data_IF_286459887531
#
_entry.id   IF_286459887531
#
_cell.length_a   1.000
_cell.length_b   1.000
_cell.length_c   1.000
_cell.angle_alpha   90.00
_cell.angle_beta   90.00
_cell.angle_gamma   90.00
#
_symmetry.space_group_name_H-M   'P 1'
#
loop_
_entity.id
_entity.type
_entity.pdbx_description
1 polymer ?
#
# COMPACT_ATOMS: atom_id res chain seq x y z
N UNK A 1 50.28 32.42 54.97
CA UNK A 1 50.80 32.90 53.45
C UNK A 1 51.60 32.14 52.54
N UNK A 2 50.50 31.90 51.69
CA UNK A 2 51.25 30.93 50.34
C UNK A 2 51.89 32.12 50.23
N UNK A 3 53.11 30.88 49.52
CA UNK A 3 54.41 31.03 49.16
C UNK A 3 54.21 31.24 47.63
N UNK A 4 55.19 32.55 46.75
CA UNK A 4 55.23 32.72 45.51
C UNK A 4 54.82 31.26 44.75
N UNK A 5 55.57 30.46 45.03
CA UNK A 5 55.83 29.32 44.28
C UNK A 5 54.44 28.32 44.27
N UNK A 6 54.10 28.46 45.67
CA UNK A 6 52.57 27.62 45.74
C UNK A 6 51.45 28.24 44.99
N UNK A 7 51.90 29.45 45.04
CA UNK A 7 50.56 30.44 43.77
C UNK A 7 50.84 29.91 42.63
N UNK A 8 52.04 29.66 42.09
CA UNK A 8 52.47 29.69 40.54
C UNK A 8 52.40 27.81 40.39
N UNK A 9 52.22 26.74 41.44
CA UNK A 9 51.70 25.58 41.02
C UNK A 9 50.43 25.19 41.07
N UNK A 10 49.47 25.71 42.13
CA UNK A 10 48.75 25.74 41.86
C UNK A 10 47.76 26.68 40.72
N UNK A 11 48.15 27.43 40.24
CA UNK A 11 47.81 27.99 38.97
C UNK A 11 47.84 27.20 37.63
N UNK A 12 48.84 26.25 37.80
CA UNK A 12 49.88 25.40 37.03
C UNK A 12 48.97 23.68 36.89
N UNK A 13 48.71 23.49 38.02
CA UNK A 13 47.49 22.47 38.19
C UNK A 13 46.37 22.85 37.35
N UNK A 14 45.75 23.97 37.94
CA UNK A 14 44.24 24.73 37.36
C UNK A 14 44.13 24.40 36.10
N UNK A 15 45.51 25.15 35.24
CA UNK A 15 45.54 25.03 33.99
C UNK A 15 45.36 23.98 33.11
N UNK A 16 45.84 22.93 33.65
CA UNK A 16 46.47 21.48 33.06
C UNK A 16 45.10 21.30 33.57
N UNK A 17 44.16 21.05 34.70
CA UNK A 17 43.09 20.29 34.45
C UNK A 17 41.91 21.11 33.45
N UNK A 18 41.66 22.51 33.17
CA UNK A 18 40.81 23.16 32.54
C UNK A 18 41.13 22.73 30.96
N UNK A 19 42.37 22.54 30.45
CA UNK A 19 42.10 21.57 29.49
C UNK A 19 41.97 20.24 29.39
N UNK A 20 42.62 19.78 29.81
CA UNK A 20 42.15 18.23 29.81
C UNK A 20 40.92 18.27 30.01
N UNK A 21 39.63 19.38 30.49
CA UNK A 21 38.17 19.44 30.63
C UNK A 21 37.79 19.48 29.37
N UNK A 22 38.35 20.54 28.49
CA UNK A 22 38.54 21.59 27.21
C UNK A 22 38.85 19.88 26.15
N UNK A 23 39.66 19.34 26.07
CA UNK A 23 39.67 18.13 25.53
C UNK A 23 38.81 16.93 25.88
N UNK A 24 38.52 16.79 26.93
CA UNK A 24 37.24 15.78 26.90
C UNK A 24 35.57 16.63 26.53
N UNK A 25 35.04 17.43 26.89
CA UNK A 25 34.35 18.34 26.42
C UNK A 25 34.42 17.82 24.71
N UNK A 26 35.74 18.22 23.96
CA UNK A 26 35.71 18.38 22.51
C UNK A 26 35.53 16.80 21.96
N UNK A 27 35.87 15.24 22.65
CA UNK A 27 35.86 14.31 22.74
C UNK A 27 34.68 14.13 22.26
N UNK A 28 34.04 14.73 23.50
CA UNK A 28 32.56 14.23 23.60
C UNK A 28 31.34 14.75 22.96
N UNK A 29 31.78 16.05 22.52
CA UNK A 29 31.01 16.57 21.02
C UNK A 29 31.04 15.54 19.41
N UNK A 30 32.51 15.37 19.38
CA UNK A 30 33.00 15.01 17.97
C UNK A 30 32.46 13.59 17.62
N UNK A 31 32.06 12.84 18.79
CA UNK A 31 31.63 11.90 18.54
C UNK A 31 30.06 11.77 17.74
N UNK A 32 29.24 12.56 18.69
CA UNK A 32 28.28 12.70 18.31
C UNK A 32 27.80 13.44 16.81
N UNK A 33 28.30 14.33 16.18
CA UNK A 33 28.95 15.20 15.68
C UNK A 33 29.21 14.31 14.61
N UNK A 34 30.12 13.16 14.31
CA UNK A 34 30.53 12.16 13.39
C UNK A 34 29.47 11.23 12.90
N UNK A 35 28.56 11.03 13.86
CA UNK A 35 27.45 10.14 13.81
C UNK A 35 26.47 10.40 13.15
N UNK A 36 26.06 11.54 13.64
CA UNK A 36 25.07 12.13 13.16
C UNK A 36 25.48 12.77 11.22
N UNK A 37 26.78 13.38 11.15
CA UNK A 37 27.45 13.05 9.76
C UNK A 37 26.87 12.12 8.77
N UNK A 38 27.25 11.01 9.96
CA UNK A 38 27.22 9.57 8.65
C UNK A 38 25.88 9.16 8.93
N UNK A 39 25.06 9.17 9.71
CA UNK A 39 22.99 9.19 9.19
C UNK A 39 22.55 10.66 8.74
N UNK A 40 23.36 11.38 8.45
CA UNK A 40 22.62 12.27 7.47
C UNK A 40 23.17 11.81 6.15
N UNK A 41 24.11 11.55 6.30
CA UNK A 41 25.07 10.80 4.72
C UNK A 41 23.98 9.97 4.12
N UNK A 42 23.75 9.25 5.10
CA UNK A 42 22.83 7.75 4.95
C UNK A 42 21.44 7.98 3.47
N UNK A 43 20.60 9.26 5.17
CA UNK A 43 19.63 9.27 4.51
C UNK A 43 19.90 9.84 3.59
N UNK A 44 20.48 11.32 3.19
CA UNK A 44 20.45 11.64 1.72
C UNK A 44 20.89 10.60 0.77
N UNK A 45 21.62 10.14 1.09
CA UNK A 45 22.49 9.19 -0.19
C UNK A 45 21.15 7.50 -0.51
N UNK A 46 20.03 7.69 0.57
CA UNK A 46 19.24 6.42 0.17
C UNK A 46 17.79 7.38 -0.51
N UNK A 47 17.72 8.73 0.09
CA UNK A 47 17.16 9.53 -0.14
C UNK A 47 17.02 9.65 -2.16
N UNK A 48 18.81 10.01 -2.43
CA UNK A 48 19.05 10.52 -3.78
C UNK A 48 18.57 9.01 -4.19
N UNK A 49 19.19 7.89 -4.25
CA UNK A 49 19.14 6.24 -4.87
C UNK A 49 18.08 5.58 -4.73
N UNK A 50 16.74 6.23 -3.97
CA UNK A 50 15.52 5.14 -3.87
C UNK A 50 15.33 5.14 -5.23
N UNK A 51 14.42 3.93 -5.79
CA UNK A 51 13.84 3.86 -7.14
C UNK A 51 12.68 4.74 -7.12
N UNK A 52 12.27 5.64 -8.28
CA UNK A 52 11.25 6.25 -8.16
C UNK A 52 9.41 5.27 -8.13
N UNK A 53 10.10 3.99 -8.20
CA UNK A 53 8.69 3.06 -8.14
C UNK A 53 9.46 1.87 -7.50
N UNK A 54 8.38 1.40 -6.67
CA UNK A 54 8.99 0.05 -5.84
C UNK A 54 8.46 -1.14 -6.75
N UNK A 55 8.86 -2.67 -6.45
CA UNK A 55 8.14 -3.44 -7.03
C UNK A 55 8.19 -4.52 -5.78
N UNK A 56 6.90 -4.77 -5.19
CA UNK A 56 6.55 -6.04 -4.17
C UNK A 56 6.21 -7.05 -4.95
N UNK A 57 6.70 -8.20 -4.67
CA UNK A 57 6.57 -9.50 -4.75
C UNK A 57 5.12 -10.12 -3.83
N UNK A 58 4.14 -10.79 -4.13
CA UNK A 58 3.37 -10.94 -3.33
C UNK A 58 3.00 -12.69 -4.24
N UNK A 59 3.35 -13.65 -2.86
CA UNK A 59 2.79 -14.97 -3.09
C UNK A 59 2.45 -15.79 -1.85
N UNK A 60 0.80 -15.70 -1.75
CA UNK A 60 -0.38 -16.28 -0.56
C UNK A 60 0.03 -17.31 -0.18
N UNK A 61 1.13 -18.74 -1.20
CA UNK A 61 0.75 -19.86 -1.08
C UNK A 61 2.45 -20.40 -0.57
N UNK A 62 3.45 -19.95 -0.91
CA UNK A 62 4.42 -19.94 -0.96
C UNK A 62 5.40 -18.77 0.05
N UNK A 63 5.17 -17.65 -0.26
CA UNK A 63 5.65 -16.12 0.30
C UNK A 63 5.98 -16.54 2.36
N UNK A 64 6.29 -15.41 2.73
CA UNK A 64 6.33 -15.12 3.85
C UNK A 64 6.31 -13.22 4.16
N UNK A 65 5.45 -13.26 5.81
CA UNK A 65 5.58 -11.83 5.85
C UNK A 65 6.79 -11.49 6.55
N UNK A 66 7.82 -12.17 7.06
CA UNK A 66 9.21 -11.66 7.24
C UNK A 66 9.93 -11.37 5.98
N UNK A 67 9.32 -11.54 4.68
CA UNK A 67 10.55 -11.20 3.93
C UNK A 67 10.06 -9.76 3.49
N UNK A 68 10.74 -9.45 2.40
CA UNK A 68 10.97 -7.97 2.28
C UNK A 68 10.05 -7.53 1.00
N UNK A 69 10.27 -8.77 0.46
CA UNK A 69 9.41 -8.76 -0.91
C UNK A 69 9.44 -8.16 -2.17
N UNK A 70 11.10 -7.71 -2.15
CA UNK A 70 11.96 -7.05 -3.07
C UNK A 70 12.32 -7.78 -4.44
N UNK A 71 12.26 -9.67 -4.17
CA UNK A 71 12.69 -10.23 -5.36
C UNK A 71 10.93 -11.28 -5.35
N UNK A 72 11.30 -11.88 -6.38
CA UNK A 72 10.64 -12.98 -6.51
C UNK A 72 10.94 -14.16 -5.76
N UNK A 73 12.07 -14.49 -5.52
CA UNK A 73 12.66 -15.64 -4.75
C UNK A 73 12.27 -15.50 -3.16
N UNK A 74 11.91 -14.18 -2.56
CA UNK A 74 11.86 -14.00 -1.42
C UNK A 74 10.49 -13.06 -1.23
N UNK A 75 9.20 -13.72 -1.89
CA UNK A 75 7.83 -12.52 -1.93
C UNK A 75 7.33 -12.61 -0.59
N UNK A 76 6.81 -11.32 0.01
CA UNK A 76 5.38 -11.66 0.69
C UNK A 76 4.33 -12.35 0.57
N UNK A 77 3.73 -12.70 1.37
CA UNK A 77 2.59 -13.91 1.88
C UNK A 77 1.28 -12.96 1.76
N UNK A 78 1.26 -11.82 2.72
CA UNK A 78 -0.53 -11.20 2.79
C UNK A 78 -0.01 -9.90 1.86
N UNK A 79 -0.59 -9.48 1.00
CA UNK A 79 -0.92 -8.59 0.20
C UNK A 79 -1.56 -7.69 1.40
N UNK A 80 -2.82 -7.66 2.48
CA UNK A 80 -2.87 -6.61 3.46
C UNK A 80 -1.99 -6.10 4.07
N UNK A 81 -1.00 -6.78 4.14
CA UNK A 81 0.35 -6.08 5.13
C UNK A 81 1.13 -5.70 4.27
N UNK A 82 1.56 -6.27 2.89
CA UNK A 82 2.37 -5.04 2.00
C UNK A 82 1.49 -4.41 1.78
N UNK A 83 0.45 -3.68 1.37
CA UNK A 83 0.10 -2.30 1.46
C UNK A 83 0.05 -1.27 2.58
N UNK A 84 -0.67 -2.23 3.97
CA UNK A 84 -0.39 -1.65 4.72
C UNK A 84 1.34 -0.94 5.73
N UNK A 85 2.01 -2.13 4.74
CA UNK A 85 3.85 -1.50 4.97
C UNK A 85 4.44 -0.02 3.89
N UNK A 86 3.37 0.11 3.00
CA UNK A 86 3.65 0.95 1.60
C UNK A 86 3.97 2.26 2.43
N UNK A 87 4.94 2.93 2.05
CA UNK A 87 4.97 4.16 1.68
C UNK A 87 4.52 5.10 0.98
N UNK A 88 4.97 6.43 1.29
CA UNK A 88 4.05 6.89 -0.23
C UNK A 88 5.09 7.03 -1.90
N UNK A 89 5.46 6.02 -1.72
CA UNK A 89 6.35 5.84 -2.81
C UNK A 89 5.39 5.36 -4.01
N UNK A 90 5.37 5.66 -5.09
CA UNK A 90 4.63 4.54 -6.51
C UNK A 90 5.05 3.00 -5.96
N UNK A 91 3.89 2.00 -5.98
CA UNK A 91 4.18 1.31 -5.64
C UNK A 91 3.54 -0.06 -6.77
N UNK A 92 4.42 -0.98 -7.33
CA UNK A 92 3.67 -2.29 -8.06
C UNK A 92 3.58 -3.23 -7.33
N UNK A 93 2.84 -4.00 -7.09
CA UNK A 93 2.35 -5.51 -6.39
C UNK A 93 1.98 -6.22 -7.49
N UNK A 94 3.13 -7.15 -7.78
CA UNK A 94 3.39 -8.75 -8.33
C UNK A 94 2.73 -9.68 -7.80
N UNK A 95 1.96 -10.52 -8.58
CA UNK A 95 1.00 -11.42 -7.76
C UNK A 95 1.60 -12.47 -8.19
N UNK A 96 2.33 -13.52 -7.82
CA UNK A 96 2.42 -14.57 -7.92
C UNK A 96 1.59 -15.91 -7.67
N UNK A 97 0.66 -15.74 -6.58
CA UNK A 97 -0.66 -16.05 -6.74
C UNK A 97 -2.31 -15.94 -6.51
N UNK A 98 -2.81 -16.03 -6.45
CA UNK A 98 -4.24 -15.61 -6.56
C UNK A 98 -4.05 -15.15 -4.99
N UNK A 99 -4.89 -14.19 -4.65
CA UNK A 99 -4.69 -13.20 -3.47
C UNK A 99 -6.23 -12.96 -2.79
N UNK A 100 -6.70 -13.40 -1.37
CA UNK A 100 -7.76 -12.29 -0.92
C UNK A 100 -7.25 -11.31 0.06
N UNK A 101 -7.99 -10.11 -0.46
CA UNK A 101 -8.28 -9.29 0.71
C UNK A 101 -8.51 -9.43 1.98
N UNK A 102 -8.55 -9.27 2.85
CA UNK A 102 -9.14 -9.86 4.46
C UNK A 102 -9.41 -8.27 5.26
N UNK A 103 -8.91 -7.26 4.95
CA UNK A 103 -9.03 -6.02 5.42
C UNK A 103 -9.29 -5.06 4.27
N UNK A 104 -10.36 -3.95 4.80
CA UNK A 104 -10.43 -2.65 4.50
C UNK A 104 -9.15 -1.78 4.62
N UNK A 105 -8.54 -1.34 3.61
CA UNK A 105 -6.79 -0.73 3.81
C UNK A 105 -6.87 0.66 3.03
N UNK A 106 -6.64 1.80 4.05
CA UNK A 106 -5.93 2.85 3.77
C UNK A 106 -4.83 2.99 1.86
N UNK A 107 -5.07 3.65 1.27
CA UNK A 107 -4.55 3.87 0.04
C UNK A 107 -4.69 5.24 -0.24
N UNK A 108 -3.07 6.00 -0.10
CA UNK A 108 -2.62 6.84 -0.48
C UNK A 108 -1.73 7.29 -1.42
N UNK A 109 -1.16 6.38 -1.75
CA UNK A 109 0.04 6.24 -3.06
C UNK A 109 -0.75 5.71 -4.48
N UNK A 110 -0.05 5.87 -5.67
CA UNK A 110 -0.47 5.40 -7.23
C UNK A 110 0.10 4.11 -6.81
N UNK A 111 -0.73 2.76 -6.76
CA UNK A 111 -0.05 1.63 -7.12
C UNK A 111 -0.75 0.67 -8.50
N UNK A 112 0.21 -0.12 -8.98
CA UNK A 112 -0.19 -1.51 -9.98
C UNK A 112 -0.25 -2.73 -9.33
N UNK A 113 -1.55 -3.11 -9.58
CA UNK A 113 -1.40 -4.78 -9.27
C UNK A 113 -1.30 -5.64 -10.99
N UNK A 114 -0.55 -6.16 -10.39
CA UNK A 114 0.21 -7.52 -12.17
C UNK A 114 -0.06 -8.73 -11.66
N UNK A 115 -0.74 -9.56 -12.55
CA UNK A 115 -0.93 -10.79 -12.34
C UNK A 115 0.14 -11.28 -12.91
N UNK A 116 1.34 -12.21 -12.63
CA UNK A 116 2.63 -12.79 -13.35
C UNK A 116 2.39 -14.12 -13.23
N UNK A 117 3.48 -14.92 -14.03
CA UNK A 117 3.54 -16.58 -13.89
C UNK A 117 5.10 -16.06 -14.77
N UNK A 118 6.15 -17.34 -14.17
CA UNK A 118 7.48 -16.98 -14.45
C UNK A 118 6.98 -18.00 -15.77
N UNK A 119 8.28 -17.81 -17.28
CA UNK A 119 7.99 -18.15 -18.27
C UNK A 119 8.84 -19.19 -18.34
N UNK A 120 7.46 -20.42 -19.05
CA UNK A 120 8.65 -21.34 -19.70
C UNK A 120 9.31 -21.69 -20.28
N UNK A 121 9.35 -20.34 -21.58
CA UNK A 121 10.11 -19.94 -22.70
C UNK A 121 11.23 -19.44 -22.59
N UNK A 122 11.56 -18.80 -22.02
CA UNK A 122 12.51 -17.12 -21.38
C UNK A 122 12.99 -17.14 -19.70
N UNK A 123 14.07 -16.56 -19.64
CA UNK A 123 14.21 -16.52 -18.09
C UNK A 123 12.92 -14.77 -18.02
N UNK A 124 12.43 -15.05 -16.85
CA UNK A 124 11.66 -13.89 -16.15
C UNK A 124 10.48 -14.08 -16.12
N UNK A 125 9.47 -13.44 -16.09
CA UNK A 125 7.77 -13.42 -15.84
C UNK A 125 7.03 -12.76 -17.01
N UNK A 126 5.94 -13.52 -17.01
CA UNK A 126 5.22 -12.80 -18.24
C UNK A 126 3.81 -12.54 -17.51
N UNK A 127 2.62 -11.31 -18.18
CA UNK A 127 1.86 -11.54 -17.57
C UNK A 127 0.73 -13.11 -17.44
N UNK A 128 0.16 -13.16 -16.33
CA UNK A 128 -1.08 -14.11 -16.33
C UNK A 128 -1.91 -14.16 -15.50
N UNK A 129 -3.16 -13.90 -15.58
CA UNK A 129 -4.47 -13.97 -14.64
C UNK A 129 -4.41 -14.09 -13.19
N UNK A 130 -4.27 -13.25 -12.39
CA UNK A 130 -4.31 -14.06 -10.87
C UNK A 130 -5.54 -13.63 -10.80
N UNK A 131 -6.12 -14.57 -9.38
CA UNK A 131 -7.98 -13.83 -9.04
C UNK A 131 -7.59 -12.68 -7.89
N UNK A 132 -7.91 -11.99 -7.61
CA UNK A 132 -8.28 -10.98 -6.39
C UNK A 132 -9.57 -11.27 -5.91
N UNK A 133 -9.65 -11.71 -4.79
CA UNK A 133 -10.74 -12.21 -3.72
C UNK A 133 -11.34 -11.04 -2.70
N UNK A 134 -12.17 -11.30 -2.24
CA UNK A 134 -12.09 -10.17 -0.86
C UNK A 134 -13.03 -11.35 0.38
N UNK A 135 -13.08 -10.73 1.57
CA UNK A 135 -14.12 -11.13 2.83
C UNK A 135 -15.08 -10.02 2.55
N UNK A 136 -16.55 -10.58 2.81
CA UNK A 136 -17.83 -10.01 2.72
C UNK A 136 -18.00 -9.61 4.04
N UNK A 137 -17.21 -9.27 5.40
CA UNK A 137 -16.61 -8.90 6.19
C UNK A 137 -15.35 -8.49 6.32
N UNK A 138 -14.60 -7.52 6.27
CA UNK A 138 -13.13 -7.04 6.98
C UNK A 138 -13.32 -7.23 8.09
N UNK A 139 -12.45 -7.87 8.39
CA UNK A 139 -11.32 -8.41 9.75
C UNK A 139 -10.84 -6.80 10.17
N UNK A 140 -10.79 -5.88 9.72
CA UNK A 140 -10.72 -4.86 10.94
C UNK A 140 -12.08 -3.98 10.34
N UNK A 141 -13.21 -4.55 10.34
CA UNK A 141 -14.80 -4.15 10.57
C UNK A 141 -15.42 -4.53 11.89
N UNK A 142 -16.09 -3.89 12.39
CA UNK A 142 -16.27 -2.65 12.24
C UNK A 142 -15.29 -1.67 12.85
N UNK A 143 -15.01 -0.43 12.59
CA UNK A 143 -14.73 0.28 13.24
C UNK A 143 -15.61 1.94 13.62
N UNK A 144 -14.98 2.26 14.44
CA UNK A 144 -15.94 3.36 15.36
C UNK A 144 -16.39 4.66 14.44
N UNK A 145 -17.33 5.16 14.25
CA UNK A 145 -17.41 6.29 13.29
C UNK A 145 -17.70 6.19 11.90
N UNK A 146 -17.28 4.86 11.40
CA UNK A 146 -17.72 4.13 10.45
C UNK A 146 -18.43 3.27 10.09
N UNK A 147 -18.77 2.27 11.02
CA UNK A 147 -19.31 1.30 10.94
C UNK A 147 -19.17 -0.36 10.23
N UNK A 148 -19.65 -0.41 9.90
CA UNK A 148 -18.75 -1.94 8.90
C UNK A 148 -19.08 -1.69 7.27
N UNK A 149 -18.20 -2.78 7.18
CA UNK A 149 -17.44 -2.58 5.58
C UNK A 149 -17.08 -4.29 4.95
N UNK A 150 -16.90 -4.42 3.35
CA UNK A 150 -15.90 -5.06 3.16
C UNK A 150 -14.97 -5.61 3.27
N UNK A 151 -14.16 -6.48 2.85
CA UNK A 151 -12.41 -5.47 2.80
C UNK A 151 -12.45 -5.58 1.09
N UNK A 152 -11.03 -4.59 1.22
CA UNK A 152 -10.42 -4.18 -0.25
C UNK A 152 -10.07 -2.78 0.25
N UNK A 153 -9.98 -2.06 -0.80
CA UNK A 153 -9.63 -0.32 -0.61
C UNK A 153 -10.04 0.78 -0.50
N UNK A 154 -9.86 1.47 0.56
CA UNK A 154 -10.07 2.85 0.61
C UNK A 154 -9.01 3.63 -0.01
N UNK A 155 -9.60 4.03 -1.19
CA UNK A 155 -8.36 4.73 -1.92
C UNK A 155 -8.88 6.50 -1.84
N UNK A 156 -7.99 7.37 -1.09
CA UNK A 156 -8.06 8.51 -1.25
C UNK A 156 -7.95 9.41 -2.31
N UNK A 157 -6.42 10.09 -3.00
CA UNK A 157 -6.34 10.40 -4.22
C UNK A 157 -5.23 9.56 -5.11
N UNK A 158 -5.27 8.32 -4.98
CA UNK A 158 -4.56 7.62 -5.51
C UNK A 158 -5.02 7.31 -6.75
N UNK A 159 -4.43 7.15 -8.09
CA UNK A 159 -4.43 6.23 -9.26
C UNK A 159 -3.95 4.66 -8.56
N UNK A 160 -5.52 3.90 -9.42
CA UNK A 160 -4.92 2.34 -9.03
C UNK A 160 -5.38 1.52 -10.02
N UNK A 161 -4.25 1.12 -10.51
CA UNK A 161 -4.39 0.22 -11.73
C UNK A 161 -4.19 -1.51 -11.54
N UNK A 162 -4.83 -2.25 -12.71
CA UNK A 162 -5.51 -3.79 -12.11
C UNK A 162 -5.22 -3.73 -13.77
N UNK A 163 -3.94 -5.03 -13.54
CA UNK A 163 -4.09 -5.47 -14.84
C UNK A 163 -3.42 -7.21 -14.88
N UNK A 164 -4.89 -8.09 -15.95
CA UNK A 164 -4.15 -9.44 -15.32
C UNK A 164 -4.76 -9.71 -13.65
N UNK A 165 -6.06 -9.09 -13.37
CA UNK A 165 -5.69 -9.29 -12.17
C UNK A 165 -7.69 -9.59 -12.07
N UNK A 166 -8.59 -11.07 -12.34
CA UNK A 166 -9.51 -11.32 -11.82
C UNK A 166 -10.21 -11.18 -10.86
N UNK A 167 -11.65 -10.72 -10.84
CA UNK A 167 -11.91 -10.24 -9.71
C UNK A 167 -13.38 -11.05 -9.12
N UNK A 168 -13.36 -11.82 -7.80
CA UNK A 168 -13.97 -12.70 -7.13
C UNK A 168 -14.56 -12.00 -6.19
N UNK A 169 -16.16 -11.34 -6.41
CA UNK A 169 -17.22 -10.75 -5.59
C UNK A 169 -17.74 -12.10 -4.08
N UNK A 170 -17.22 -11.55 -3.06
CA UNK A 170 -18.17 -12.33 -2.13
C UNK A 170 -19.23 -12.00 -2.15
N UNK A 171 -20.22 -12.93 -1.38
CA UNK A 171 -21.15 -12.71 -0.82
C UNK A 171 -21.35 -11.66 0.13
N UNK A 172 -22.03 -10.42 0.72
CA UNK A 172 -22.00 -9.06 1.92
C UNK A 172 -22.81 -9.76 2.73
N UNK A 173 -22.59 -9.62 3.74
CA UNK A 173 -24.10 -9.82 5.12
C UNK A 173 -24.82 -8.73 5.10
N UNK A 174 -26.22 -8.89 5.19
CA UNK A 174 -27.28 -8.06 4.99
C UNK A 174 -26.84 -6.80 6.18
N UNK A 175 -27.18 -5.40 5.86
CA UNK A 175 -26.57 -4.27 6.82
C UNK A 175 -25.09 -3.83 7.06
N UNK A 176 -24.19 -4.58 6.14
CA UNK A 176 -22.87 -3.68 5.84
C UNK A 176 -23.12 -2.43 5.23
N UNK A 177 -22.90 -1.35 5.81
CA UNK A 177 -22.85 -0.36 5.05
C UNK A 177 -22.23 0.13 3.80
N UNK A 178 -21.02 -0.39 3.99
CA UNK A 178 -20.18 -0.64 2.38
C UNK A 178 -19.72 -1.36 1.93
N UNK A 179 -20.82 -2.11 1.38
CA UNK A 179 -21.06 -3.29 0.70
C UNK A 179 -20.37 -3.68 -1.09
N UNK A 180 -18.88 -2.87 -1.17
CA UNK A 180 -18.40 -2.98 -1.77
C UNK A 180 -16.51 -2.50 -1.77
N UNK A 181 -15.78 -3.25 -2.99
CA UNK A 181 -14.61 -3.94 -2.63
C UNK A 181 -13.40 -2.58 -2.26
N UNK A 182 -13.49 -1.56 -3.64
CA UNK A 182 -12.95 -0.67 -3.93
C UNK A 182 -13.72 1.25 -3.90
N UNK A 183 -13.11 1.84 -2.92
CA UNK A 183 -13.59 2.48 -2.52
C UNK A 183 -12.90 4.44 -2.91
N UNK A 184 -14.11 5.03 -3.31
CA UNK A 184 -12.96 6.41 -3.07
C UNK A 184 -13.72 7.47 -2.07
N UNK A 185 -12.82 7.78 -1.29
CA UNK A 185 -12.94 8.83 -0.36
C UNK A 185 -13.00 9.82 -0.97
N UNK A 186 -11.82 10.20 -1.66
CA UNK A 186 -11.79 11.87 -2.91
C UNK A 186 -11.47 11.53 -3.51
N UNK A 187 -10.81 11.89 -4.71
CA UNK A 187 -10.79 11.53 -6.19
C UNK A 187 -10.34 10.54 -6.23
N UNK A 188 -11.02 8.83 -6.50
CA UNK A 188 -9.97 7.83 -6.75
C UNK A 188 -10.00 7.77 -8.13
N UNK A 189 -9.12 7.19 -9.65
CA UNK A 189 -9.34 7.34 -10.55
C UNK A 189 -8.50 5.31 -10.69
N UNK A 190 -9.42 4.41 -11.52
CA UNK A 190 -8.98 3.19 -11.59
C UNK A 190 -8.84 3.18 -13.19
N UNK A 191 -8.10 2.43 -13.18
CA UNK A 191 -7.91 1.84 -14.95
C UNK A 191 -7.49 0.16 -14.76
N UNK A 192 -8.45 -0.82 -15.01
CA UNK A 192 -8.25 -2.14 -14.83
C UNK A 192 -8.82 -2.64 -16.52
N UNK A 193 -7.59 -3.14 -16.95
CA UNK A 193 -7.73 -4.46 -18.27
C UNK A 193 -7.16 -5.88 -18.44
N UNK A 194 -7.96 -6.52 -19.41
CA UNK A 194 -7.68 -8.03 -19.07
C UNK A 194 -8.03 -8.73 -17.89
N UNK A 195 -9.43 -8.44 -17.37
CA UNK A 195 -9.63 -8.92 -16.50
C UNK A 195 -11.39 -9.37 -16.78
N UNK A 196 -11.47 -10.48 -15.69
CA UNK A 196 -12.86 -10.81 -15.49
C UNK A 196 -13.58 -10.68 -13.99
N UNK A 197 -14.48 -10.22 -13.98
CA UNK A 197 -15.32 -9.94 -12.85
C UNK A 197 -16.32 -11.31 -12.59
N UNK A 198 -16.39 -11.63 -11.53
CA UNK A 198 -17.22 -13.09 -11.08
C UNK A 198 -17.70 -12.63 -9.84
N UNK A 199 -19.11 -13.20 -9.49
CA UNK A 199 -19.90 -13.51 -8.74
C UNK A 199 -20.87 -14.73 -8.46
N UNK A 200 -20.28 -15.25 -6.88
CA UNK A 200 -20.81 -16.41 -6.83
C UNK A 200 -22.56 -16.22 -6.71
N UNK A 201 -23.16 -15.32 -5.44
CA UNK A 201 -24.39 -15.50 -5.82
C UNK A 201 -24.82 -13.83 -5.98
N UNK A 202 -26.35 -13.70 -6.02
CA UNK A 202 -26.52 -12.52 -5.89
C UNK A 202 -26.56 -11.53 -4.72
N UNK A 203 -26.39 -12.01 -3.91
CA UNK A 203 -25.78 -11.04 -2.43
C UNK A 203 -24.69 -10.76 -2.33
N UNK A 204 -23.96 -11.12 -3.13
CA UNK A 204 -22.52 -10.86 -3.58
C UNK A 204 -22.74 -9.11 -3.58
N UNK A 205 -21.54 -8.13 -3.11
CA UNK A 205 -21.16 -6.66 -3.26
C UNK A 205 -21.52 -6.29 -4.45
N UNK A 206 -20.14 -5.04 -4.42
CA UNK A 206 -20.15 -4.26 -5.98
C UNK A 206 -18.38 -4.34 -5.73
N UNK A 207 -18.16 -3.74 -7.14
CA UNK A 207 -16.41 -3.67 -6.98
C UNK A 207 -16.33 -2.73 -7.18
N UNK A 208 -17.09 -1.55 -7.48
CA UNK A 208 -16.74 -0.15 -6.85
C UNK A 208 -17.95 0.78 -6.34
N UNK A 209 -17.38 1.72 -5.06
CA UNK A 209 -18.47 2.01 -4.88
C UNK A 209 -17.77 3.83 -4.37
N UNK A 210 -18.75 4.50 -3.61
CA UNK A 210 -18.13 6.10 -3.39
C UNK A 210 -18.71 6.74 -2.07
N UNK A 211 -17.97 7.18 -1.45
CA UNK A 211 -18.54 7.26 0.27
C UNK A 211 -18.41 9.09 0.09
N UNK A 212 -17.75 9.52 -0.52
CA UNK A 212 -17.49 11.28 -0.31
C UNK A 212 -17.05 11.62 -1.38
N UNK A 213 -16.23 10.80 -2.90
CA UNK A 213 -15.35 11.33 -3.93
C UNK A 213 -15.90 10.58 -4.99
N UNK A 214 -15.72 10.95 -5.77
CA UNK A 214 -15.75 10.56 -7.38
C UNK A 214 -15.58 9.65 -7.81
N UNK A 215 -16.11 8.46 -8.20
CA UNK A 215 -14.85 7.41 -8.46
C UNK A 215 -14.94 7.73 -10.14
N UNK A 216 -13.37 7.46 -10.64
CA UNK A 216 -13.02 7.62 -11.99
C UNK A 216 -12.70 6.23 -12.86
N UNK A 217 -13.45 5.50 -13.52
CA UNK A 217 -13.16 4.38 -13.84
C UNK A 217 -13.11 3.78 -15.33
N UNK A 218 -11.69 3.43 -16.17
CA UNK A 218 -11.74 3.28 -17.10
C UNK A 218 -10.96 1.42 -17.17
N UNK A 219 -12.03 1.09 -18.00
CA UNK A 219 -12.66 -0.31 -17.55
C UNK A 219 -12.25 -1.09 -19.06
N UNK A 220 -11.84 -2.37 -19.42
CA UNK A 220 -11.71 -3.08 -19.95
C UNK A 220 -11.78 -4.29 -19.23
N UNK A 221 -13.38 -4.65 -18.78
CA UNK A 221 -13.60 -6.04 -18.37
C UNK A 221 -14.67 -7.05 -19.00
N UNK A 222 -14.53 -8.25 -18.45
CA UNK A 222 -15.26 -9.53 -18.92
C UNK A 222 -16.47 -9.62 -18.11
N UNK A 223 -17.63 -9.53 -18.00
CA UNK A 223 -18.50 -9.99 -16.70
C UNK A 223 -18.83 -11.67 -16.56
N UNK A 224 -18.77 -12.25 -15.64
CA UNK A 224 -19.00 -13.62 -15.17
C UNK A 224 -20.50 -14.27 -15.65
N UNK A 225 -21.48 -15.04 -15.32
CA UNK A 225 -22.57 -14.76 -15.09
C UNK A 225 -22.78 -13.93 -13.65
N UNK A 226 -24.24 -13.48 -13.77
CA UNK A 226 -24.63 -13.04 -12.54
C UNK A 226 -23.93 -11.49 -12.52
N UNK A 227 -22.65 -11.39 -12.89
CA UNK A 227 -21.93 -9.88 -12.63
C UNK A 227 -22.40 -8.78 -12.79
N UNK A 228 -23.59 -8.59 -13.89
CA UNK A 228 -23.99 -7.23 -14.06
C UNK A 228 -25.04 -6.81 -13.04
N UNK A 229 -24.79 -5.97 -12.49
CA UNK A 229 -25.15 -4.62 -11.66
C UNK A 229 -24.17 -4.98 -10.48
N UNK A 230 -23.32 -5.92 -10.95
CA UNK A 230 -22.03 -5.92 -9.28
C UNK A 230 -20.93 -5.26 -9.66
N UNK A 231 -21.00 -4.16 -10.69
CA UNK A 231 -19.63 -3.02 -11.01
C UNK A 231 -19.68 -2.04 -10.00
N UNK A 232 -20.85 -1.24 -10.28
CA UNK A 232 -21.16 0.11 -9.30
C UNK A 232 -22.29 -0.03 -8.34
N UNK A 233 -21.65 0.46 -6.99
CA UNK A 233 -22.60 0.30 -6.09
C UNK A 233 -23.96 0.83 -6.45
N UNK A 234 -25.01 0.62 -6.15
CA UNK A 234 -26.33 1.26 -6.80
C UNK A 234 -26.73 1.44 -8.03
N UNK A 235 -26.06 0.54 -9.14
CA UNK A 235 -26.19 0.58 -10.46
C UNK A 235 -26.79 -0.35 -10.68
N UNK A 236 -27.93 -0.82 -11.07
CA UNK A 236 -28.82 -2.08 -11.46
C UNK A 236 -28.12 -2.26 -12.89
N UNK A 237 -28.55 -3.71 -12.88
CA UNK A 237 -27.61 -4.59 -14.34
C UNK A 237 -28.60 -3.80 -15.71
N UNK A 238 -27.36 -3.02 -16.57
CA UNK A 238 -27.69 -2.70 -18.41
C UNK A 238 -27.88 -1.28 -17.23
N UNK A 239 -27.59 -0.56 -16.22
CA UNK A 239 -27.75 1.04 -16.26
C UNK A 239 -26.55 1.56 -16.55
N UNK A 240 -26.41 2.65 -16.79
CA UNK A 240 -25.25 3.73 -17.01
C UNK A 240 -24.98 4.68 -15.99
N UNK A 241 -24.17 3.92 -15.14
CA UNK A 241 -23.29 4.48 -14.06
C UNK A 241 -23.37 6.24 -13.95
N UNK A 242 -22.32 7.25 -15.56
CA UNK A 242 -22.51 8.31 -15.52
C UNK A 242 -23.56 9.09 -15.46
N UNK A 243 -24.92 8.49 -14.49
CA UNK A 243 -26.04 8.87 -14.34
C UNK A 243 -25.72 9.80 -12.95
N UNK A 244 -25.44 8.46 -12.48
CA UNK A 244 -25.06 9.18 -10.92
C UNK A 244 -24.20 9.92 -10.70
N UNK A 245 -24.09 10.77 -9.77
CA UNK A 245 -23.13 11.94 -9.74
C UNK A 245 -21.55 11.27 -8.90
N UNK A 246 -21.81 10.32 -8.45
CA UNK A 246 -20.81 9.28 -8.02
C UNK A 246 -19.78 8.78 -9.09
N UNK A 247 -20.20 8.85 -10.21
CA UNK A 247 -19.33 7.58 -11.34
C UNK A 247 -18.98 8.30 -12.14
N UNK A 248 -17.78 8.14 -13.10
CA UNK A 248 -17.44 8.74 -14.26
C UNK A 248 -16.58 7.27 -15.01
N UNK A 249 -17.07 7.05 -16.29
CA UNK A 249 -16.73 5.71 -16.90
C UNK A 249 -16.97 5.25 -18.07
N UNK A 250 -16.34 4.83 -18.78
CA UNK A 250 -16.59 4.12 -20.03
C UNK A 250 -17.05 3.23 -20.20
N UNK A 251 -17.98 2.72 -19.07
CA UNK A 251 -18.79 1.26 -19.35
C UNK A 251 -19.97 1.20 -19.26
N UNK A 252 -20.90 1.16 -19.44
CA UNK A 252 -22.16 0.70 -18.42
C UNK A 252 -22.21 -0.54 -17.95
N UNK A 253 -23.07 -0.58 -16.49
CA UNK A 253 -23.42 -1.81 -15.93
C UNK A 253 -23.73 -2.77 -15.98
N UNK A 254 -23.80 -3.20 -17.43
CA UNK A 254 -24.33 -4.25 -18.35
C UNK A 254 -23.28 -5.13 -18.54
#
# INVERSE_FOLDING_TARGET
MTTVVEGLENATTALEQAVADVLGLKSQLLAPYNQNVTQTTNIVNQFINRSAYEVVWIDEIDGSDTNDGKTADTPKRSLDAAIAAMGMSATEFRLLSDVTLKQKTNLYANVIFSGVQKSAAAPGYIPFNRRMSFLGTAENSPQPGVGTFCAGLFVYTANVQFGFIDFALPDVPAGIGYPYAFSAQAQASFVVYNTTLTVGSPAAGSLFGSILGRVTASLSLVLGTGAAGHVFDGVAAGGNPNLAWKYDTNITSA
#
